data_IF_010379523277
#
_entry.id   IF_010379523277
#
_cell.length_a   1.000
_cell.length_b   1.000
_cell.length_c   1.000
_cell.angle_alpha   90.00
_cell.angle_beta   90.00
_cell.angle_gamma   90.00
#
_symmetry.space_group_name_H-M   'P 1'
#
loop_
_entity.id
_entity.type
_entity.pdbx_description
1 polymer ?
#
# COMPACT_ATOMS: atom_id res chain seq x y z
N UNK A 1 -7.39 -10.61 21.81
CA UNK A 1 -7.63 -8.88 21.76
C UNK A 1 -8.47 -8.41 20.97
N UNK A 2 -9.54 -7.76 21.58
CA UNK A 2 -10.22 -7.03 21.05
C UNK A 2 -10.02 -5.93 19.49
N UNK A 3 -10.44 -6.33 18.54
CA UNK A 3 -10.23 -5.04 17.44
C UNK A 3 -10.02 -3.75 17.58
N UNK A 4 -11.36 -3.53 18.45
CA UNK A 4 -10.48 -1.88 19.49
C UNK A 4 -9.55 -1.61 20.05
N UNK A 5 -8.94 -2.45 20.47
CA UNK A 5 -8.02 -1.86 21.14
C UNK A 5 -6.75 -1.72 20.05
N UNK A 6 -7.17 -2.55 18.84
CA UNK A 6 -5.83 -2.38 17.73
C UNK A 6 -6.02 -1.37 16.72
N UNK A 7 -7.43 -0.64 16.65
CA UNK A 7 -7.77 0.41 16.15
C UNK A 7 -7.14 1.73 17.31
N UNK A 8 -7.32 1.63 18.37
CA UNK A 8 -6.63 2.56 19.07
C UNK A 8 -5.10 2.80 19.18
N UNK A 9 -4.43 2.31 18.71
CA UNK A 9 -3.10 2.06 18.96
C UNK A 9 -2.87 2.30 17.64
N UNK A 10 -3.40 2.33 16.77
CA UNK A 10 -2.43 2.03 15.11
C UNK A 10 -2.08 4.18 14.57
N UNK A 11 -1.48 4.13 14.42
CA UNK A 11 -1.10 5.84 13.78
C UNK A 11 -1.37 5.76 12.48
N UNK A 12 -1.61 4.87 12.11
CA UNK A 12 -2.61 4.47 10.40
C UNK A 12 -4.02 4.34 10.36
N UNK A 13 -4.66 5.37 10.14
CA UNK A 13 -5.84 5.21 10.30
C UNK A 13 -7.01 4.18 9.18
N UNK A 14 -6.03 4.03 7.96
CA UNK A 14 -6.14 4.10 6.72
C UNK A 14 -5.85 2.28 7.02
N UNK A 15 -6.39 0.97 6.52
CA UNK A 15 -5.97 -0.28 6.00
C UNK A 15 -6.65 -0.95 4.84
N UNK A 16 -6.26 -0.18 4.16
CA UNK A 16 -6.58 -1.02 2.64
C UNK A 16 -6.97 -2.46 2.55
N UNK A 17 -5.71 -3.00 2.99
CA UNK A 17 -5.76 -4.50 2.73
C UNK A 17 -6.55 -4.96 4.08
N UNK A 18 -6.32 -4.87 4.99
CA UNK A 18 -7.39 -5.26 5.74
C UNK A 18 -9.00 -5.21 5.57
N UNK A 19 -9.54 -3.91 4.86
CA UNK A 19 -11.06 -3.35 4.00
C UNK A 19 -11.16 -4.40 3.20
N UNK A 20 -9.95 -5.31 2.61
CA UNK A 20 -10.44 -6.04 1.12
C UNK A 20 -10.36 -6.98 1.43
N UNK A 21 -9.75 -7.50 2.32
CA UNK A 21 -9.83 -9.42 3.23
C UNK A 21 -11.19 -9.64 3.86
N UNK A 22 -10.98 -8.45 4.63
CA UNK A 22 -12.59 -8.68 5.39
C UNK A 22 -13.61 -8.50 5.38
N UNK A 23 -13.74 -7.17 4.19
CA UNK A 23 -15.40 -6.57 3.41
C UNK A 23 -15.26 -5.26 4.89
N UNK A 24 -14.80 -5.09 5.51
CA UNK A 24 -15.49 -4.08 7.04
C UNK A 24 -14.75 -2.95 6.25
N UNK A 25 -15.31 -1.95 6.02
CA UNK A 25 -14.56 -0.59 6.37
C UNK A 25 -14.57 0.43 7.12
N UNK A 26 -13.26 0.01 7.99
CA UNK A 26 -12.50 0.23 9.01
C UNK A 26 -12.80 1.99 9.10
N UNK A 27 -12.48 2.44 8.69
CA UNK A 27 -12.68 4.24 8.51
C UNK A 27 -14.27 4.52 9.14
N UNK A 28 -15.15 3.59 8.71
CA UNK A 28 -16.24 4.30 8.98
C UNK A 28 -17.08 3.91 10.10
N UNK A 29 -16.29 2.62 11.13
CA UNK A 29 -16.16 1.65 12.63
C UNK A 29 -15.55 2.91 13.01
N UNK A 30 -14.52 3.24 12.94
CA UNK A 30 -13.66 3.94 13.74
C UNK A 30 -14.85 5.48 13.78
N UNK A 31 -15.09 5.76 13.24
CA UNK A 31 -16.04 7.14 13.04
C UNK A 31 -17.30 6.82 14.11
N UNK A 32 -18.01 5.92 13.79
CA UNK A 32 -19.08 5.34 14.53
C UNK A 32 -18.75 5.36 16.46
N UNK A 33 -17.68 4.37 16.67
CA UNK A 33 -17.14 4.49 17.61
C UNK A 33 -16.74 5.58 18.44
N UNK A 34 -16.26 6.78 17.35
CA UNK A 34 -15.85 7.40 17.92
C UNK A 34 -17.29 8.96 18.49
N UNK A 35 -18.77 8.23 17.66
CA UNK A 35 -19.57 8.93 17.83
C UNK A 35 -20.31 8.00 19.19
N UNK A 36 -19.83 7.74 19.87
CA UNK A 36 -20.33 6.87 20.83
C UNK A 36 -20.92 5.63 20.37
N UNK A 37 -20.76 5.19 19.13
CA UNK A 37 -21.74 3.87 18.92
C UNK A 37 -21.19 2.66 18.64
N UNK A 38 -22.07 1.55 18.56
CA UNK A 38 -21.64 0.04 18.80
C UNK A 38 -20.54 -0.50 17.50
N UNK A 39 -19.56 -1.32 17.53
CA UNK A 39 -19.13 -1.31 16.16
C UNK A 39 -20.54 -2.55 15.16
N UNK A 40 -20.48 -1.88 14.16
CA UNK A 40 -21.52 -2.46 13.40
C UNK A 40 -21.51 -4.07 12.83
N UNK A 41 -20.23 -4.67 13.21
CA UNK A 41 -19.90 -6.05 13.06
C UNK A 41 -19.29 -6.78 14.37
N UNK A 42 -19.85 -7.82 14.64
CA UNK A 42 -19.30 -9.12 15.46
C UNK A 42 -17.87 -9.42 14.84
N UNK A 43 -17.29 -9.98 15.92
CA UNK A 43 -15.86 -11.02 15.71
C UNK A 43 -16.27 -12.08 14.70
N UNK A 44 -17.62 -12.57 15.46
CA UNK A 44 -17.90 -14.26 14.41
C UNK A 44 -18.21 -13.60 13.01
N UNK A 45 -18.65 -12.77 12.78
CA UNK A 45 -19.33 -12.20 11.07
C UNK A 45 -18.10 -12.09 9.77
N UNK A 46 -17.13 -11.91 11.18
CA UNK A 46 -15.43 -11.61 10.16
C UNK A 46 -14.75 -12.48 9.16
N UNK A 47 -14.90 -12.53 7.97
CA UNK A 47 -14.56 -13.97 7.38
C UNK A 47 -13.18 -13.43 6.09
N UNK A 48 -11.87 -13.64 6.53
CA UNK A 48 -10.85 -12.88 5.25
C UNK A 48 -11.44 -14.01 4.40
N UNK A 49 -11.30 -13.33 3.16
CA UNK A 49 -11.70 -13.69 1.56
C UNK A 49 -10.76 -13.12 0.64
N UNK A 50 -9.94 -13.80 0.08
CA UNK A 50 -8.82 -13.52 -0.92
C UNK A 50 -7.95 -13.26 -0.18
N UNK A 51 -6.94 -12.56 -0.71
CA UNK A 51 -5.53 -11.97 -0.92
C UNK A 51 -5.46 -10.39 -1.08
N UNK A 52 -5.08 -9.53 -0.58
CA UNK A 52 -4.90 -8.41 -1.07
C UNK A 52 -3.30 -7.85 -0.62
N UNK A 53 -2.75 -7.26 -1.82
CA UNK A 53 -0.91 -6.26 -1.40
C UNK A 53 -1.25 -4.93 -1.39
N UNK A 54 -0.83 -4.43 -1.09
CA UNK A 54 -0.52 -2.66 -0.80
C UNK A 54 0.82 -2.37 -1.16
N UNK A 55 1.54 -1.48 -2.30
CA UNK A 55 2.74 -0.71 -2.35
C UNK A 55 2.63 0.51 -2.14
N UNK A 56 3.66 0.74 -1.09
CA UNK A 56 3.54 2.31 -1.08
C UNK A 56 4.36 3.01 -2.18
N UNK A 57 4.45 3.89 -2.96
CA UNK A 57 5.04 4.61 -4.06
C UNK A 57 5.51 5.61 -3.18
N UNK A 58 6.75 5.73 -2.75
CA UNK A 58 7.23 7.51 -2.59
C UNK A 58 8.35 7.96 -3.28
N UNK A 59 8.32 9.19 -3.07
CA UNK A 59 8.60 9.82 -3.63
C UNK A 59 10.76 10.11 -3.12
N UNK A 60 11.73 8.82 -3.45
CA UNK A 60 12.70 8.63 -2.34
C UNK A 60 13.88 8.17 -3.25
N UNK A 61 14.97 7.62 -2.76
CA UNK A 61 15.90 7.09 -3.84
C UNK A 61 16.44 5.83 -3.00
N UNK A 62 16.12 4.98 -3.27
CA UNK A 62 16.57 3.19 -2.94
C UNK A 62 18.11 3.63 -2.47
N UNK A 63 18.96 3.95 -3.73
CA UNK A 63 19.93 3.41 -4.11
C UNK A 63 20.80 4.06 -2.99
N UNK A 64 20.10 5.65 -2.89
CA UNK A 64 20.60 6.64 -1.40
C UNK A 64 20.20 6.14 -0.07
N UNK A 65 19.84 5.22 0.26
CA UNK A 65 18.77 4.79 1.97
C UNK A 65 17.83 5.38 1.58
N UNK A 66 16.60 5.55 0.80
CA UNK A 66 15.72 5.69 0.94
C UNK A 66 15.58 7.35 0.90
N UNK A 67 16.57 8.53 0.71
CA UNK A 67 16.34 9.86 0.67
C UNK A 67 14.91 10.22 0.32
N UNK A 68 14.43 11.17 0.78
CA UNK A 68 13.31 12.15 0.20
C UNK A 68 13.91 12.93 -1.21
N UNK A 69 13.14 12.62 -2.54
CA UNK A 69 13.15 13.32 -3.34
C UNK A 69 12.01 14.20 -3.70
N UNK A 70 12.05 15.38 -3.27
CA UNK A 70 10.80 16.21 -3.16
C UNK A 70 11.25 16.37 -4.85
N UNK A 71 9.99 17.24 -6.09
CA UNK A 71 10.44 17.85 -7.12
C UNK A 71 8.42 17.90 -8.01
N UNK A 72 9.26 18.02 -8.85
CA UNK A 72 7.97 18.43 -10.17
C UNK A 72 7.34 16.89 -10.37
N UNK A 73 6.18 16.33 -10.20
CA UNK A 73 5.99 15.47 -11.13
C UNK A 73 5.50 15.90 -12.68
N UNK A 74 5.99 15.43 -13.76
CA UNK A 74 6.13 16.26 -15.12
C UNK A 74 5.28 14.80 -16.44
N UNK A 75 4.98 13.73 -15.94
CA UNK A 75 4.00 12.80 -16.20
C UNK A 75 3.62 11.90 -15.56
N UNK A 76 2.55 11.56 -15.65
CA UNK A 76 2.37 10.79 -14.67
C UNK A 76 0.72 9.66 -15.58
N UNK A 77 1.29 8.69 -15.72
CA UNK A 77 -0.18 7.64 -15.58
C UNK A 77 -0.18 6.51 -14.86
N UNK A 78 -1.68 6.74 -14.53
CA UNK A 78 -1.81 5.28 -13.60
C UNK A 78 -2.16 4.15 -13.52
N UNK A 79 -2.20 2.82 -12.79
CA UNK A 79 -2.53 1.81 -13.64
C UNK A 79 -4.40 1.80 -13.10
N UNK A 80 -5.22 0.61 -13.95
CA UNK A 80 -6.20 0.51 -13.64
C UNK A 80 -6.28 -0.86 -13.89
N UNK A 81 -7.79 -1.18 -13.20
CA UNK A 81 -8.52 -2.27 -14.13
C UNK A 81 -8.96 -3.26 -12.43
N UNK A 82 -9.53 -4.47 -12.94
CA UNK A 82 -10.35 -5.60 -11.61
C UNK A 82 -9.37 -6.01 -10.78
N UNK A 83 -9.87 -5.17 -9.99
CA UNK A 83 -9.00 -5.31 -8.18
C UNK A 83 -7.42 -4.87 -8.31
N UNK A 84 -7.75 -3.60 -9.25
CA UNK A 84 -6.24 -2.48 -8.51
C UNK A 84 -7.39 -1.44 -7.92
N UNK A 85 -6.50 -0.84 -7.21
CA UNK A 85 -7.30 0.32 -6.16
C UNK A 85 -6.10 0.88 -6.42
N UNK A 86 -6.09 2.32 -6.59
CA UNK A 86 -5.49 3.48 -6.33
C UNK A 86 -6.13 4.66 -5.74
N UNK A 87 -5.27 4.63 -4.50
CA UNK A 87 -5.44 5.98 -3.51
C UNK A 87 -4.29 7.50 -3.76
N UNK A 88 -4.56 8.28 -4.21
CA UNK A 88 -3.57 9.15 -4.38
C UNK A 88 -4.61 10.76 -4.53
N UNK A 89 -3.07 11.56 -4.20
CA UNK A 89 -3.83 12.92 -4.43
C UNK A 89 -3.01 13.70 -5.27
N UNK A 90 -1.96 12.82 -6.66
CA UNK A 90 -0.94 13.66 -7.39
C UNK A 90 -1.28 13.47 -8.74
N UNK A 91 -0.98 14.47 -9.07
CA UNK A 91 -0.97 14.86 -10.85
C UNK A 91 0.20 15.43 -11.84
N UNK A 92 -0.46 15.21 -12.79
CA UNK A 92 0.96 16.18 -13.73
C UNK A 92 0.94 17.47 -13.16
N UNK A 93 2.22 17.91 -12.92
CA UNK A 93 2.42 19.34 -12.60
C UNK A 93 2.49 19.23 -10.88
N UNK A 94 2.38 18.21 -10.07
CA UNK A 94 2.22 18.35 -8.59
C UNK A 94 3.69 18.89 -8.31
N UNK A 95 3.56 19.24 -7.58
CA UNK A 95 5.14 20.09 -6.51
C UNK A 95 4.96 19.10 -5.18
N UNK A 96 5.60 18.53 -5.28
CA UNK A 96 5.95 17.10 -3.71
C UNK A 96 6.80 18.04 -2.63
N UNK A 97 5.83 18.49 -1.58
CA UNK A 97 6.77 19.60 -0.70
C UNK A 97 8.02 19.17 0.00
N UNK A 98 9.02 19.75 0.10
CA UNK A 98 10.07 19.14 0.87
C UNK A 98 10.24 18.62 2.29
N UNK A 99 8.75 19.05 3.07
CA UNK A 99 8.41 19.56 4.66
C UNK A 99 7.34 18.43 5.05
N UNK A 100 7.34 17.62 4.03
CA UNK A 100 6.08 16.48 4.25
C UNK A 100 6.48 15.01 3.96
N UNK A 101 5.71 13.98 4.40
CA UNK A 101 5.56 12.68 3.66
C UNK A 101 6.09 12.72 2.15
N UNK A 102 6.71 11.86 1.77
CA UNK A 102 7.33 11.47 0.61
C UNK A 102 5.90 10.34 -0.05
N UNK A 103 5.39 9.86 0.48
CA UNK A 103 4.20 9.36 0.12
C UNK A 103 3.20 9.53 -1.10
N UNK A 104 3.39 9.37 -2.33
CA UNK A 104 2.81 9.26 -4.09
C UNK A 104 0.99 9.12 -4.10
N UNK A 105 1.38 7.68 -3.79
CA UNK A 105 0.28 6.66 -3.99
C UNK A 105 0.44 5.69 -3.87
N UNK A 106 -1.00 4.93 -3.31
CA UNK A 106 -1.00 3.00 -2.50
C UNK A 106 -1.63 2.71 -3.53
N UNK A 107 -0.66 2.09 -4.67
CA UNK A 107 -1.12 1.10 -5.35
C UNK A 107 -1.74 -0.38 -4.59
N UNK A 108 -3.35 -0.43 -4.23
CA UNK A 108 -3.59 -1.98 -3.90
C UNK A 108 -4.25 -2.74 -4.71
N UNK A 109 -3.71 -4.12 -4.68
CA UNK A 109 -4.27 -4.99 -5.72
C UNK A 109 -5.10 -5.90 -4.64
N UNK A 110 -5.81 -6.87 -4.91
CA UNK A 110 -6.78 -8.10 -4.93
C UNK A 110 -7.05 -9.30 -5.37
N UNK A 111 -7.24 -10.52 -5.23
CA UNK A 111 -7.67 -11.02 -5.88
C UNK A 111 -8.03 -12.78 -4.62
N UNK A 112 -8.16 -13.47 -5.50
CA UNK A 112 -9.04 -14.55 -4.44
C UNK A 112 -7.78 -15.54 -3.90
N UNK A 113 -6.00 -15.05 -4.50
CA UNK A 113 -5.29 -15.95 -3.96
C UNK A 113 -3.45 -14.92 -3.98
N UNK A 114 -2.94 -15.01 -2.84
CA UNK A 114 -1.27 -14.66 -3.10
C UNK A 114 -1.26 -14.53 -4.39
N UNK A 115 -0.98 -15.74 -5.26
CA UNK A 115 -0.32 -15.20 -6.44
C UNK A 115 -0.95 -14.69 -7.30
N UNK A 116 -2.04 -14.94 -7.59
CA UNK A 116 -2.81 -13.68 -8.72
C UNK A 116 -3.09 -12.71 -8.25
N UNK A 117 -3.06 -12.24 -6.58
CA UNK A 117 -3.17 -10.93 -6.18
C UNK A 117 -1.47 -9.97 -6.62
N UNK A 118 -0.38 -10.87 -6.56
CA UNK A 118 1.26 -10.56 -6.38
C UNK A 118 1.26 -10.31 -8.44
N UNK A 119 0.55 -11.21 -8.94
CA UNK A 119 0.95 -10.92 -10.70
C UNK A 119 -0.17 -9.55 -10.97
N UNK A 120 -1.30 -9.37 -10.48
CA UNK A 120 -1.57 -7.97 -10.54
C UNK A 120 -0.90 -6.89 -10.55
N UNK A 121 -0.49 -7.09 -9.37
CA UNK A 121 0.45 -5.84 -8.54
C UNK A 121 1.74 -5.72 -9.54
N UNK A 122 2.72 -6.42 -10.22
CA UNK A 122 3.37 -6.54 -10.78
C UNK A 122 3.09 -5.85 -12.35
N UNK A 123 1.51 -6.59 -12.91
CA UNK A 123 1.12 -5.81 -13.81
C UNK A 123 0.97 -4.57 -13.72
N UNK A 124 0.53 -4.14 -12.64
CA UNK A 124 -0.19 -2.44 -12.24
C UNK A 124 1.23 -1.86 -12.19
N UNK A 125 2.58 -2.22 -11.42
CA UNK A 125 3.36 -1.11 -11.61
C UNK A 125 4.36 -1.22 -12.45
N UNK A 126 3.71 -2.41 -13.19
CA UNK A 126 4.72 -2.14 -14.72
C UNK A 126 3.83 -1.00 -15.52
N UNK A 127 2.73 -0.77 -15.61
CA UNK A 127 1.84 0.35 -16.17
C UNK A 127 1.82 1.40 -15.74
N UNK A 128 2.92 1.21 -14.42
CA UNK A 128 2.97 3.01 -13.57
C UNK A 128 3.86 3.56 -14.12
N UNK A 129 3.71 4.95 -14.45
CA UNK A 129 4.56 6.04 -15.00
C UNK A 129 4.42 6.97 -13.80
N UNK A 130 6.07 7.43 -13.04
CA UNK A 130 5.97 8.83 -12.70
C UNK A 130 7.00 9.28 -13.03
N UNK A 131 7.47 10.60 -13.85
CA UNK A 131 8.23 11.56 -14.37
C UNK A 131 8.54 12.94 -13.46
N UNK A 132 9.18 12.80 -13.60
CA UNK A 132 10.48 14.37 -12.92
C UNK A 132 10.76 14.30 -11.40
N UNK A 133 10.39 12.85 -10.42
CA UNK A 133 11.18 12.49 -9.61
C UNK A 133 11.26 11.42 -9.37
N UNK A 134 12.85 11.10 -8.32
CA UNK A 134 12.93 9.49 -8.59
C UNK A 134 11.39 8.84 -7.42
N UNK A 135 10.98 7.89 -7.31
CA UNK A 135 10.29 6.54 -6.30
C UNK A 135 11.21 5.86 -6.02
N UNK A 136 10.31 4.41 -5.67
CA UNK A 136 10.77 3.58 -4.63
C UNK A 136 10.12 2.55 -6.20
N UNK A 137 9.30 2.71 -6.90
CA UNK A 137 8.73 2.38 -7.58
C UNK A 137 9.87 0.49 -7.80
N UNK A 138 10.54 1.04 -8.68
CA UNK A 138 11.62 0.06 -9.14
C UNK A 138 11.61 -0.93 -8.38
N UNK A 139 11.82 -0.37 -6.47
CA UNK A 139 12.31 -1.29 -5.99
C UNK A 139 11.57 -2.06 -5.42
N UNK A 140 9.87 -1.71 -5.01
CA UNK A 140 8.82 -2.20 -5.13
C UNK A 140 8.60 -3.42 -6.51
N UNK A 141 8.88 -3.29 -7.39
CA UNK A 141 8.60 -4.13 -8.33
C UNK A 141 9.57 -5.27 -8.07
N UNK A 142 10.69 -5.12 -8.22
CA UNK A 142 11.82 -5.83 -7.74
C UNK A 142 11.69 -7.03 -6.56
N UNK A 143 10.97 -6.18 -5.72
CA UNK A 143 10.79 -7.36 -4.02
C UNK A 143 9.60 -7.90 -4.49
N UNK A 144 9.11 -7.81 -5.08
CA UNK A 144 7.78 -8.57 -6.05
C UNK A 144 8.14 -9.97 -6.69
N UNK A 145 9.11 -9.95 -7.47
CA UNK A 145 10.43 -10.81 -8.23
C UNK A 145 10.94 -11.38 -7.49
N UNK A 146 11.27 -11.00 -6.26
CA UNK A 146 12.01 -12.40 -5.32
C UNK A 146 10.75 -13.31 -4.85
N UNK A 147 11.49 -14.65 -5.14
CA UNK A 147 11.55 -16.13 -4.73
C UNK A 147 10.39 -15.78 -3.44
N UNK A 148 11.47 -15.53 -2.29
CA UNK A 148 10.99 -15.64 -0.65
C UNK A 148 9.80 -15.04 -0.75
N UNK A 149 9.26 -13.83 -1.31
CA UNK A 149 8.66 -12.84 -1.33
C UNK A 149 7.37 -13.55 -2.09
N UNK A 150 7.45 -14.53 -3.00
CA UNK A 150 6.09 -14.65 -3.84
C UNK A 150 5.94 -15.96 -2.96
N UNK A 151 6.72 -16.62 -2.22
CA UNK A 151 6.33 -17.88 -1.51
C UNK A 151 5.92 -17.74 -0.01
N UNK A 152 6.13 -16.26 0.33
CA UNK A 152 5.70 -15.83 1.69
C UNK A 152 6.68 -16.20 2.91
N UNK A 153 7.85 -16.55 2.03
CA UNK A 153 9.79 -16.89 3.06
C UNK A 153 10.03 -15.39 3.51
N UNK A 154 9.25 -14.57 4.27
CA UNK A 154 9.90 -13.34 4.58
C UNK A 154 9.81 -13.19 5.97
N UNK A 155 10.43 -12.29 6.55
CA UNK A 155 10.71 -11.94 8.30
C UNK A 155 10.52 -9.88 8.14
N UNK A 156 10.64 -9.73 9.05
CA UNK A 156 11.06 -8.55 8.81
C UNK A 156 12.15 -7.51 9.16
N UNK A 157 13.19 -8.36 8.62
CA UNK A 157 14.64 -8.43 8.09
C UNK A 157 14.74 -8.78 6.09
N UNK A 158 13.54 -9.10 5.81
CA UNK A 158 13.61 -9.23 4.57
C UNK A 158 14.69 -8.31 3.46
N UNK A 159 14.52 -6.61 3.66
CA UNK A 159 15.29 -5.92 3.04
C UNK A 159 16.54 -6.01 3.12
N UNK A 160 17.07 -6.05 4.46
CA UNK A 160 18.27 -6.25 5.12
C UNK A 160 19.05 -7.62 4.71
N UNK A 161 18.02 -8.39 4.62
CA UNK A 161 18.60 -9.69 4.25
C UNK A 161 19.01 -10.19 2.40
N UNK A 162 18.56 -9.42 1.63
CA UNK A 162 18.08 -9.28 0.28
C UNK A 162 18.79 -8.06 -0.25
N UNK A 163 19.30 -7.23 0.06
CA UNK A 163 19.33 -5.83 -0.73
C UNK A 163 20.52 -5.18 0.24
N UNK A 164 21.78 -4.76 -0.19
CA UNK A 164 22.86 -3.73 0.24
C UNK A 164 22.32 -2.24 0.08
N UNK A 165 21.77 -1.52 0.97
CA UNK A 165 21.29 -0.86 0.67
C UNK A 165 22.44 0.48 1.64
#
# INVERSE_FOLDING_TARGET
MSWVLHIAFQIQVEHPVSELISGVDLIREQILVAAGEALSVAQEDILFRGHAIECRINAEDPIRGFLPCPGTITHLHLPGGNGVRIDTAIYEGYQIPPNYDSMLVKVITYDRDRKTAIRKMIRALDEMEIEGVRTNLEFQYDILHQKDFQEGNFTTDFISTHYEL
#
